data_IF_081898855833
#
_entry.id   IF_081898855833
#
_cell.length_a   1.000
_cell.length_b   1.000
_cell.length_c   1.000
_cell.angle_alpha   90.00
_cell.angle_beta   90.00
_cell.angle_gamma   90.00
#
_symmetry.space_group_name_H-M   'P 1'
#
loop_
_entity.id
_entity.type
_entity.pdbx_description
1 polymer ?
#
# COMPACT_ATOMS: atom_id res chain seq x y z
N UNK A 1 4.06 13.28 2.25
CA UNK A 1 4.65 12.20 2.38
C UNK A 1 3.80 11.14 2.35
N UNK A 2 4.02 10.24 1.56
CA UNK A 2 3.22 8.73 1.49
C UNK A 2 4.16 7.46 1.85
N UNK A 3 3.03 6.66 2.27
CA UNK A 3 3.44 5.14 2.26
C UNK A 3 2.73 4.39 1.10
N UNK A 4 4.43 3.92 0.51
CA UNK A 4 3.65 3.25 -0.59
C UNK A 4 4.09 1.98 -0.89
N UNK A 5 2.95 1.06 -0.79
CA UNK A 5 2.75 -1.05 -1.18
C UNK A 5 3.03 -1.04 -2.60
N UNK A 6 3.90 -1.73 -3.12
CA UNK A 6 4.17 -2.47 -4.32
C UNK A 6 3.88 -3.77 -4.12
N UNK A 7 3.65 -4.63 -4.99
CA UNK A 7 3.36 -5.79 -4.81
C UNK A 7 3.63 -6.56 -6.05
N UNK A 8 3.99 -7.87 -6.08
CA UNK A 8 4.69 -8.84 -7.25
C UNK A 8 3.55 -9.30 -7.55
N UNK A 9 3.55 -9.74 -8.76
CA UNK A 9 2.64 -10.61 -9.41
C UNK A 9 1.90 -11.67 -7.93
N UNK A 10 0.93 -12.14 -7.59
CA UNK A 10 0.27 -13.14 -7.06
C UNK A 10 0.09 -14.11 -7.58
N UNK A 11 0.36 -15.81 -6.90
CA UNK A 11 -0.10 -16.83 -7.74
C UNK A 11 -1.47 -16.80 -8.31
N UNK A 12 -2.46 -16.30 -7.52
CA UNK A 12 -3.83 -15.98 -7.98
C UNK A 12 -4.63 -14.68 -8.15
N UNK A 13 -4.40 -14.11 -8.97
CA UNK A 13 -4.58 -12.65 -9.24
C UNK A 13 -5.56 -12.26 -8.55
N UNK A 14 -6.69 -12.95 -9.02
CA UNK A 14 -8.28 -12.57 -8.27
C UNK A 14 -8.60 -12.92 -7.13
N UNK A 15 -7.97 -13.98 -6.81
CA UNK A 15 -8.23 -14.23 -4.95
C UNK A 15 -7.64 -12.98 -4.47
N UNK A 16 -6.58 -12.55 -4.77
CA UNK A 16 -5.67 -11.23 -4.37
C UNK A 16 -6.93 -10.46 -4.48
N UNK A 17 -7.25 -9.71 -5.83
CA UNK A 17 -7.65 -8.65 -5.97
C UNK A 17 -9.00 -8.58 -4.80
N UNK A 18 -10.07 -9.44 -4.70
CA UNK A 18 -10.67 -9.86 -3.90
C UNK A 18 -10.68 -9.50 -2.66
N UNK A 19 -9.64 -10.17 -2.21
CA UNK A 19 -8.66 -9.68 -0.55
C UNK A 19 -8.54 -8.37 -0.70
N UNK A 20 -7.91 -8.06 -1.40
CA UNK A 20 -7.17 -6.76 -1.13
C UNK A 20 -8.71 -5.47 -1.44
N UNK A 21 -9.14 -5.33 -2.46
CA UNK A 21 -10.18 -4.33 -2.78
C UNK A 21 -11.41 -4.68 -1.61
N UNK A 22 -11.60 -5.84 -1.03
CA UNK A 22 -12.85 -5.91 -0.26
C UNK A 22 -12.55 -5.73 0.69
N UNK A 23 -11.90 -6.25 2.02
CA UNK A 23 -11.11 -6.21 2.93
C UNK A 23 -9.93 -4.95 3.28
N UNK A 24 -9.05 -5.41 2.82
CA UNK A 24 -7.86 -4.71 3.34
C UNK A 24 -7.95 -2.96 2.55
N UNK A 25 -8.50 -2.82 1.60
CA UNK A 25 -8.50 -1.13 1.42
C UNK A 25 -9.60 -0.54 2.58
N UNK A 26 -10.47 -1.05 2.55
CA UNK A 26 -11.61 -0.68 3.95
C UNK A 26 -10.85 -0.46 5.50
N UNK A 27 -10.04 -1.68 5.40
CA UNK A 27 -9.07 -1.76 6.97
C UNK A 27 -7.72 -0.60 7.14
N UNK A 28 -7.55 -0.09 5.95
CA UNK A 28 -6.23 1.06 5.16
C UNK A 28 -7.35 2.39 5.54
N UNK A 29 -8.72 2.43 5.04
CA UNK A 29 -9.29 3.47 5.34
C UNK A 29 -9.71 4.02 6.48
N UNK A 30 -9.82 3.30 7.92
CA UNK A 30 -9.80 3.69 8.83
C UNK A 30 -8.33 3.87 9.54
N UNK A 31 -7.41 4.13 9.08
CA UNK A 31 -6.25 4.66 9.50
C UNK A 31 -6.12 6.13 9.81
N UNK A 32 -5.92 6.53 11.24
CA UNK A 32 -5.68 7.99 11.30
C UNK A 32 -4.75 9.01 10.60
N UNK A 33 -4.91 9.87 9.80
CA UNK A 33 -4.16 10.74 9.00
C UNK A 33 -3.69 10.49 8.02
N UNK A 34 -4.38 9.10 7.58
CA UNK A 34 -5.16 8.82 5.72
C UNK A 34 -5.58 10.13 5.39
N UNK A 35 -5.31 10.63 4.33
CA UNK A 35 -5.77 11.63 4.02
C UNK A 35 -6.54 10.92 2.02
N UNK A 36 -5.46 9.89 1.27
CA UNK A 36 -5.99 9.61 -0.11
C UNK A 36 -5.08 8.63 0.01
N UNK A 37 -6.19 7.78 -0.78
CA UNK A 37 -5.20 6.47 -1.78
C UNK A 37 -5.34 6.27 -2.77
N UNK A 38 -4.53 6.28 -3.33
CA UNK A 38 -4.54 5.84 -5.06
C UNK A 38 -3.85 4.55 -5.11
N UNK A 39 -4.87 3.69 -6.08
CA UNK A 39 -4.49 2.33 -6.50
C UNK A 39 -4.18 1.81 -7.85
N UNK A 40 -3.18 1.86 -8.22
CA UNK A 40 -2.76 1.98 -9.51
C UNK A 40 -2.21 0.06 -9.78
N UNK A 41 -2.57 -0.50 -11.47
CA UNK A 41 -2.62 -1.54 -11.90
C UNK A 41 -1.14 -1.10 -12.78
N UNK A 42 0.03 -2.04 -12.80
CA UNK A 42 0.72 -1.76 -13.75
C UNK A 42 0.58 -3.10 -15.35
N UNK A 43 0.20 -2.18 -16.12
CA UNK A 43 -0.36 -2.55 -17.17
C UNK A 43 0.92 -3.09 -18.36
N UNK A 44 1.54 -2.87 -17.86
CA UNK A 44 3.19 -3.17 -19.01
C UNK A 44 4.42 -2.77 -18.37
N UNK A 45 5.32 -4.06 -18.48
CA UNK A 45 6.48 -3.48 -18.21
C UNK A 45 7.66 -3.30 -19.08
N UNK A 46 8.40 -1.52 -19.33
CA UNK A 46 8.88 -1.46 -19.93
C UNK A 46 10.67 -1.84 -19.71
N UNK A 47 10.92 -1.67 -18.49
CA UNK A 47 12.48 -2.21 -18.05
C UNK A 47 12.27 -3.04 -17.06
N UNK A 48 13.17 -4.02 -16.73
CA UNK A 48 13.55 -4.58 -15.18
C UNK A 48 11.86 -5.44 -15.13
N UNK A 49 12.15 -6.23 -13.55
CA UNK A 49 11.10 -6.93 -13.19
C UNK A 49 9.59 -6.41 -12.95
N UNK A 50 8.76 -6.73 -13.45
CA UNK A 50 7.56 -6.44 -13.38
C UNK A 50 6.77 -6.61 -12.15
N UNK A 51 6.02 -5.50 -11.75
CA UNK A 51 5.08 -5.74 -10.61
C UNK A 51 4.26 -5.55 -11.04
N UNK A 52 2.72 -5.88 -10.00
CA UNK A 52 1.08 -6.35 -10.22
C UNK A 52 0.60 -4.84 -10.06
N UNK A 53 0.92 -4.28 -8.83
CA UNK A 53 0.34 -3.29 -8.35
C UNK A 53 0.92 -2.44 -7.69
N UNK A 54 0.66 -1.23 -7.21
CA UNK A 54 1.23 -0.33 -6.13
C UNK A 54 0.16 0.16 -5.84
N UNK A 55 0.10 1.18 -4.31
CA UNK A 55 -0.64 1.60 -3.68
C UNK A 55 -0.23 2.89 -2.86
N UNK A 56 -0.42 4.23 -2.81
CA UNK A 56 -0.15 5.40 -2.45
C UNK A 56 -1.11 6.18 -1.32
N UNK A 57 -0.37 5.72 -0.49
CA UNK A 57 -1.25 6.39 0.93
C UNK A 57 -0.85 7.92 1.26
N UNK A 58 -1.47 8.68 1.02
CA UNK A 58 -0.92 9.84 0.96
C UNK A 58 -1.06 10.51 2.57
N UNK A 59 -0.30 11.43 3.04
CA UNK A 59 -0.48 11.42 4.64
C UNK A 59 0.67 13.42 4.64
N UNK A 60 -0.49 14.26 5.59
CA UNK A 60 0.08 15.04 5.31
C UNK A 60 1.69 15.71 5.77
N UNK A 61 1.91 14.73 6.62
CA UNK A 61 3.59 15.01 6.94
C UNK A 61 4.03 13.44 7.69
N UNK A 62 5.63 13.87 7.64
CA UNK A 62 6.29 12.33 8.31
C UNK A 62 5.94 12.42 9.75
N UNK A 63 5.30 13.06 10.67
CA UNK A 63 5.07 13.11 11.94
C UNK A 63 3.73 12.21 12.00
N UNK A 64 2.85 12.46 10.86
CA UNK A 64 1.77 11.91 11.09
C UNK A 64 1.42 10.77 10.65
N UNK A 65 2.82 10.41 9.52
CA UNK A 65 2.67 9.10 9.21
C UNK A 65 3.05 8.26 9.90
N UNK A 66 4.35 8.81 11.14
CA UNK A 66 5.04 8.14 12.02
C UNK A 66 4.12 7.69 12.79
N UNK A 67 2.88 8.52 13.37
CA UNK A 67 2.44 8.13 14.19
C UNK A 67 0.88 7.28 13.78
N UNK A 68 0.57 7.43 12.49
CA UNK A 68 -0.49 6.64 12.34
C UNK A 68 0.22 4.83 12.31
N UNK A 69 1.70 4.39 11.99
CA UNK A 69 1.83 3.15 11.96
C UNK A 69 2.09 2.58 13.16
N UNK A 70 2.01 3.55 14.73
CA UNK A 70 1.74 2.59 15.60
C UNK A 70 0.71 2.73 16.30
N UNK A 71 -1.06 2.78 14.99
CA UNK A 71 -2.13 2.62 15.89
C UNK A 71 -2.50 1.64 16.26
N UNK A 72 -3.71 0.84 16.20
CA UNK A 72 -4.32 -0.44 16.27
C UNK A 72 -4.99 -0.92 14.62
N UNK A 73 -4.97 0.79 14.37
CA UNK A 73 -6.00 0.21 12.93
C UNK A 73 -4.89 -0.08 11.79
N UNK A 74 -3.83 0.64 11.99
CA UNK A 74 -2.52 0.04 11.06
C UNK A 74 -2.26 -1.18 11.61
N UNK A 75 -1.95 -2.02 12.78
CA UNK A 75 -2.04 -3.13 12.94
C UNK A 75 -2.76 -4.41 12.02
N UNK A 76 -4.22 -3.57 12.43
CA UNK A 76 -4.78 -4.66 12.04
C UNK A 76 -4.86 -4.57 10.28
N UNK A 77 -4.73 -3.99 10.14
CA UNK A 77 -4.66 -3.77 8.39
C UNK A 77 -3.39 -4.45 7.92
N UNK A 78 -2.40 -4.41 8.70
CA UNK A 78 -1.37 -4.85 8.74
C UNK A 78 -1.18 -6.43 8.13
N UNK A 79 -1.74 -6.91 9.76
CA UNK A 79 -2.37 -8.12 9.79
C UNK A 79 -3.23 -9.00 8.80
N UNK A 80 -3.92 -8.23 8.61
CA UNK A 80 -4.88 -8.71 7.24
C UNK A 80 -3.77 -8.98 5.65
N UNK A 81 -2.96 -7.71 5.36
CA UNK A 81 -2.68 -7.98 4.48
C UNK A 81 -1.41 -8.94 4.85
N UNK A 82 -0.32 -9.60 5.33
CA UNK A 82 0.27 -10.98 6.12
C UNK A 82 -0.80 -12.09 5.22
N UNK A 83 -1.63 -11.63 5.84
CA UNK A 83 -3.00 -13.29 5.55
C UNK A 83 -2.78 -13.76 4.35
N UNK A 84 -2.88 -12.81 3.08
CA UNK A 84 -3.03 -13.04 1.79
C UNK A 84 -1.48 -12.61 0.90
N UNK A 85 -0.55 -11.67 1.41
CA UNK A 85 -0.01 -10.82 0.34
C UNK A 85 1.63 -11.20 1.21
N UNK A 86 1.80 -12.35 2.33
CA UNK A 86 2.87 -12.34 2.54
C UNK A 86 3.52 -12.76 1.41
N UNK A 87 5.44 -12.25 1.12
CA UNK A 87 6.39 -12.50 0.19
C UNK A 87 5.90 -11.88 -1.07
N UNK A 88 4.75 -11.47 -1.44
CA UNK A 88 4.55 -10.27 -2.41
C UNK A 88 4.63 -8.52 -2.03
N UNK A 89 4.74 -7.99 -0.87
CA UNK A 89 4.43 -6.83 -0.13
C UNK A 89 6.42 -6.12 -0.26
N UNK A 90 6.41 -4.99 -0.99
CA UNK A 90 7.45 -3.72 -0.72
C UNK A 90 6.83 -2.50 0.15
N UNK A 91 7.23 -2.28 1.14
CA UNK A 91 6.50 -0.86 1.80
C UNK A 91 7.61 -0.43 1.68
N UNK A 92 7.27 0.89 1.50
CA UNK A 92 8.48 2.22 1.39
C UNK A 92 7.32 3.51 2.23
N UNK A 93 8.63 4.45 2.17
CA UNK A 93 7.91 5.50 3.17
C UNK A 93 8.76 6.57 2.01
N UNK A 94 7.95 7.71 1.02
CA UNK A 94 8.04 8.11 -0.02
C UNK A 94 8.21 9.96 0.44
N UNK A 95 9.22 10.76 0.26
CA UNK A 95 9.21 12.24 0.05
C UNK A 95 9.03 13.00 -1.06
N UNK A 96 8.24 13.65 -1.66
CA UNK A 96 8.00 14.36 -2.70
C UNK A 96 9.38 15.22 -2.73
N UNK A 97 10.28 14.87 -3.48
CA UNK A 97 11.14 16.34 -4.03
C UNK A 97 11.29 17.22 -5.06
N UNK A 98 12.04 18.61 -4.55
CA UNK A 98 11.54 19.40 -5.79
C UNK A 98 12.38 18.99 -7.11
N UNK A 99 11.56 19.09 -8.41
CA UNK A 99 11.59 18.80 -9.31
C UNK A 99 12.21 19.82 -10.35
N UNK A 100 13.97 20.08 -10.71
CA UNK A 100 14.39 21.20 -11.34
C UNK A 100 14.01 21.80 -12.62
#
# INVERSE_FOLDING_TARGET
MRLIALYKTPADPEAFDQAYFQTHLPLMAKVPGLEKTVVSRFVRTVMGDGLYLMTEMFFPDEATLRAAMKTPQMAEAGKNLASFAEGLTTLLWAAELPAA
#
